data_IF_735958294735
#
_entry.id   IF_735958294735
#
_cell.length_a   1.000
_cell.length_b   1.000
_cell.length_c   1.000
_cell.angle_alpha   90.00
_cell.angle_beta   90.00
_cell.angle_gamma   90.00
#
_symmetry.space_group_name_H-M   'P 1'
#
loop_
_entity.id
_entity.type
_entity.pdbx_description
1 polymer ?
#
# COMPACT_ATOMS: atom_id res chain seq x y z
N UNK A 1 -31.38 19.70 0.60
CA UNK A 1 -31.10 18.97 -0.80
C UNK A 1 -30.62 17.62 -0.25
N UNK A 2 -31.09 16.56 -0.07
CA UNK A 2 -30.17 15.52 0.09
C UNK A 2 -29.88 14.83 -1.19
N UNK A 3 -28.56 14.55 -0.94
CA UNK A 3 -27.32 13.78 -1.98
C UNK A 3 -27.09 12.31 -1.53
N UNK A 4 -27.28 11.88 -2.38
CA UNK A 4 -27.27 10.26 -2.12
C UNK A 4 -25.79 9.90 -2.68
N UNK A 5 -25.26 9.19 -1.58
CA UNK A 5 -23.65 8.45 -2.10
C UNK A 5 -23.45 7.02 -2.33
N UNK A 6 -22.74 6.93 -3.38
CA UNK A 6 -22.96 5.20 -3.76
C UNK A 6 -21.39 4.57 -3.66
N UNK A 7 -21.12 4.53 -2.57
CA UNK A 7 -19.95 3.41 -2.40
C UNK A 7 -19.96 1.58 -3.63
N UNK A 8 -18.94 2.18 -4.25
CA UNK A 8 -18.31 1.13 -5.17
C UNK A 8 -17.91 0.11 -4.72
N UNK A 9 -17.29 -1.42 -4.10
CA UNK A 9 -16.28 -2.14 -4.14
C UNK A 9 -16.11 -3.00 -5.14
N UNK A 10 -14.88 -2.81 -5.63
CA UNK A 10 -14.51 -3.61 -6.82
C UNK A 10 -13.51 -4.63 -6.54
N UNK A 11 -14.06 -5.99 -6.62
CA UNK A 11 -12.87 -7.17 -6.16
C UNK A 11 -12.87 -8.24 -7.25
N UNK A 12 -11.82 -8.48 -7.34
CA UNK A 12 -11.71 -9.73 -8.68
C UNK A 12 -10.05 -10.54 -9.16
N UNK A 13 -10.12 -11.30 -9.63
CA UNK A 13 -8.86 -11.91 -9.65
C UNK A 13 -7.96 -12.14 -11.20
N UNK A 14 -6.87 -12.04 -11.06
CA UNK A 14 -5.69 -12.04 -11.99
C UNK A 14 -5.58 -13.78 -12.58
N UNK A 15 -5.75 -14.13 -14.17
CA UNK A 15 -5.47 -15.17 -14.31
C UNK A 15 -4.15 -15.28 -14.66
N UNK A 16 -3.74 -16.25 -15.01
CA UNK A 16 -2.26 -16.63 -15.77
C UNK A 16 -1.95 -16.03 -17.04
N UNK A 17 -2.73 -15.67 -17.91
CA UNK A 17 -3.19 -14.97 -18.92
C UNK A 17 -3.49 -13.56 -19.21
N UNK A 18 -3.03 -13.02 -18.28
CA UNK A 18 -3.34 -11.42 -17.44
C UNK A 18 -3.95 -11.20 -17.94
N UNK A 19 -5.66 -11.90 -18.26
CA UNK A 19 -7.08 -11.44 -17.97
C UNK A 19 -7.46 -10.85 -16.66
N UNK A 20 -8.04 -10.12 -16.21
CA UNK A 20 -8.72 -9.59 -15.21
C UNK A 20 -9.85 -10.07 -14.79
N UNK A 21 -10.46 -11.68 -14.73
CA UNK A 21 -11.46 -11.97 -14.67
C UNK A 21 -11.99 -12.64 -12.97
N UNK A 22 -13.65 -12.98 -13.45
CA UNK A 22 -14.16 -13.21 -11.89
C UNK A 22 -14.53 -11.71 -11.14
N UNK A 23 -14.70 -10.79 -11.67
CA UNK A 23 -14.93 -9.89 -10.86
C UNK A 23 -15.88 -9.40 -10.52
N UNK A 24 -16.48 -8.74 -9.36
CA UNK A 24 -17.51 -8.35 -8.42
C UNK A 24 -17.60 -7.11 -8.37
N UNK A 25 -18.50 -6.41 -8.26
CA UNK A 25 -18.93 -4.68 -7.91
C UNK A 25 -20.13 -5.03 -7.31
N UNK A 26 -19.62 -4.78 -5.86
CA UNK A 26 -20.68 -4.61 -4.93
C UNK A 26 -20.46 -3.11 -4.39
N UNK A 27 -22.49 -2.59 -4.86
CA UNK A 27 -22.98 -1.09 -4.65
C UNK A 27 -23.47 -1.10 -3.19
N UNK A 28 -22.97 -0.28 -2.27
CA UNK A 28 -23.99 0.01 -1.08
C UNK A 28 -24.75 1.73 -1.17
N UNK A 29 -25.72 1.48 -0.86
CA UNK A 29 -26.71 2.89 -1.10
C UNK A 29 -26.45 3.64 0.43
N UNK A 30 -26.11 4.76 0.58
CA UNK A 30 -26.44 5.09 1.81
C UNK A 30 -26.94 6.56 2.24
N UNK A 31 -27.89 6.62 3.22
CA UNK A 31 -28.27 8.04 2.33
C UNK A 31 -27.50 9.21 3.57
N UNK A 32 -27.19 9.86 2.54
CA UNK A 32 -26.52 11.34 3.62
C UNK A 32 -27.45 11.88 4.57
N UNK A 33 -27.44 11.17 5.95
CA UNK A 33 -27.04 12.01 6.78
C UNK A 33 -26.03 12.78 7.04
N UNK A 34 -26.39 14.54 7.03
CA UNK A 34 -25.19 14.90 6.80
C UNK A 34 -23.68 15.07 8.11
N UNK A 35 -23.73 13.90 8.60
CA UNK A 35 -22.86 13.16 9.78
C UNK A 35 -22.31 14.11 10.64
N UNK A 36 -23.18 15.20 10.32
CA UNK A 36 -23.15 16.46 11.62
C UNK A 36 -22.61 15.92 13.39
N UNK A 37 -21.74 16.17 13.87
CA UNK A 37 -21.83 15.96 15.72
C UNK A 37 -21.54 17.06 16.12
N UNK A 38 -22.02 17.17 17.36
CA UNK A 38 -21.57 18.28 18.63
C UNK A 38 -20.68 17.70 19.76
N UNK A 39 -19.50 17.72 20.08
CA UNK A 39 -19.00 17.53 20.66
C UNK A 39 -18.07 18.08 21.96
N UNK A 40 -18.14 17.79 23.13
CA UNK A 40 -17.38 18.44 23.98
C UNK A 40 -16.40 18.54 24.30
N UNK A 41 -15.73 19.25 24.59
CA UNK A 41 -13.98 18.89 24.66
C UNK A 41 -13.45 20.06 25.43
N UNK A 42 -12.84 20.02 26.93
CA UNK A 42 -12.96 20.80 27.70
C UNK A 42 -13.70 22.13 27.92
N UNK A 43 -14.80 21.69 28.29
CA UNK A 43 -15.92 22.83 27.91
C UNK A 43 -16.47 23.30 27.40
N UNK A 44 -15.73 23.46 25.78
CA UNK A 44 -15.96 24.08 24.60
C UNK A 44 -17.09 22.60 24.17
N UNK A 45 -17.39 23.40 23.11
CA UNK A 45 -18.60 22.44 22.26
C UNK A 45 -17.62 22.65 20.63
N UNK A 46 -17.71 21.55 19.85
CA UNK A 46 -17.31 21.29 18.95
C UNK A 46 -18.27 20.97 17.67
N UNK A 47 -18.43 21.43 16.37
CA UNK A 47 -19.72 21.04 15.68
C UNK A 47 -18.53 19.99 14.45
N UNK A 48 -18.91 18.81 14.29
CA UNK A 48 -17.86 18.25 13.70
C UNK A 48 -18.60 17.55 12.60
N UNK A 49 -18.19 17.55 11.37
CA UNK A 49 -18.83 16.87 9.99
C UNK A 49 -18.11 16.19 9.14
N UNK A 50 -18.56 15.17 9.27
CA UNK A 50 -17.39 13.83 8.76
C UNK A 50 -17.64 13.34 7.06
N UNK A 51 -18.76 13.95 6.43
CA UNK A 51 -19.41 13.72 5.51
C UNK A 51 -18.17 15.40 4.39
N UNK A 52 -17.95 16.31 5.28
CA UNK A 52 -17.40 17.30 4.36
C UNK A 52 -16.08 18.05 5.09
N UNK A 53 -15.51 16.43 5.95
CA UNK A 53 -14.52 16.46 6.99
C UNK A 53 -13.86 18.14 7.56
N UNK A 54 -15.46 18.18 7.91
CA UNK A 54 -14.94 19.60 8.68
C UNK A 54 -15.18 19.58 10.42
N UNK A 55 -14.88 20.34 11.06
CA UNK A 55 -14.39 20.52 12.04
C UNK A 55 -14.32 22.53 12.96
N UNK A 56 -15.26 22.51 13.98
CA UNK A 56 -15.37 23.69 14.33
C UNK A 56 -14.11 24.33 14.96
N UNK A 57 -13.42 23.40 15.35
CA UNK A 57 -11.68 23.42 15.36
C UNK A 57 -10.72 23.87 14.27
N UNK A 58 -11.21 23.59 13.00
CA UNK A 58 -10.26 23.69 11.60
C UNK A 58 -9.25 22.96 11.69
N UNK A 59 -9.05 22.40 12.15
CA UNK A 59 -8.02 20.85 12.04
C UNK A 59 -7.97 20.09 10.80
N UNK A 60 -9.54 19.43 10.90
CA UNK A 60 -9.39 18.74 9.50
C UNK A 60 -9.91 19.28 8.41
N UNK A 61 -10.19 20.66 8.53
CA UNK A 61 -10.00 21.13 7.29
C UNK A 61 -8.26 21.49 6.65
N UNK A 62 -8.21 22.24 7.96
CA UNK A 62 -6.43 22.50 7.84
C UNK A 62 -5.42 21.37 6.76
N UNK A 63 -5.49 20.23 7.85
CA UNK A 63 -4.62 18.80 7.97
C UNK A 63 -5.19 18.47 6.67
N UNK A 64 -6.36 17.92 6.10
CA UNK A 64 -6.89 16.83 5.74
C UNK A 64 -6.87 15.45 5.78
N UNK A 65 -6.83 15.50 7.54
CA UNK A 65 -6.95 14.49 8.50
C UNK A 65 -7.73 14.71 9.64
N UNK A 66 -8.28 13.60 9.95
CA UNK A 66 -9.52 13.64 10.97
C UNK A 66 -8.62 14.49 12.61
N UNK A 67 -9.51 15.17 12.53
CA UNK A 67 -8.33 15.84 14.49
C UNK A 67 -9.53 15.14 15.27
N UNK A 68 -8.87 15.67 16.90
CA UNK A 68 -8.96 14.62 18.01
C UNK A 68 -10.58 14.95 17.99
N UNK A 69 -11.38 15.63 17.68
CA UNK A 69 -12.14 15.60 18.33
C UNK A 69 -13.85 14.73 17.03
N UNK A 70 -12.94 14.64 15.74
CA UNK A 70 -13.66 13.56 14.94
C UNK A 70 -13.31 12.29 15.12
N UNK A 71 -12.00 12.07 15.52
CA UNK A 71 -11.20 10.74 16.05
C UNK A 71 -12.01 10.10 17.30
N UNK A 72 -13.11 10.97 18.20
CA UNK A 72 -14.02 10.39 19.38
C UNK A 72 -14.51 9.46 19.46
N UNK A 73 -14.39 8.72 20.09
CA UNK A 73 -15.42 6.81 20.34
C UNK A 73 -16.91 7.17 19.71
N UNK A 74 -17.43 8.52 20.98
CA UNK A 74 -18.88 8.47 20.34
C UNK A 74 -19.18 8.82 19.00
N UNK A 75 -18.30 10.08 18.05
CA UNK A 75 -18.72 10.15 16.87
C UNK A 75 -18.34 9.31 15.66
N UNK A 76 -17.38 8.41 15.99
CA UNK A 76 -16.86 6.75 15.68
C UNK A 76 -18.18 6.32 15.66
N UNK A 77 -18.94 5.81 16.67
CA UNK A 77 -19.43 4.43 16.88
C UNK A 77 -21.25 5.03 16.13
N UNK A 78 -21.43 6.31 16.11
CA UNK A 78 -21.95 6.85 15.66
C UNK A 78 -22.23 6.56 14.09
N UNK A 79 -21.24 6.47 13.22
CA UNK A 79 -21.06 6.18 12.05
C UNK A 79 -21.37 4.69 11.50
N UNK A 80 -21.67 3.94 12.53
CA UNK A 80 -21.86 2.83 11.90
C UNK A 80 -23.48 2.67 13.06
N UNK A 81 -24.10 3.04 13.76
CA UNK A 81 -25.24 3.03 13.67
C UNK A 81 -26.00 3.32 12.23
N UNK A 82 -25.42 3.30 11.61
CA UNK A 82 -26.33 3.45 10.08
C UNK A 82 -26.83 2.17 9.57
N UNK A 83 -28.20 1.54 9.52
CA UNK A 83 -28.55 0.44 9.35
C UNK A 83 -27.68 -0.15 7.90
N UNK A 84 -27.27 -1.30 7.71
CA UNK A 84 -26.64 -1.98 6.77
C UNK A 84 -27.53 -2.90 6.32
N UNK A 85 -28.29 -2.24 5.61
CA UNK A 85 -29.49 -2.98 4.71
C UNK A 85 -28.94 -4.03 4.11
N UNK A 86 -29.23 -5.39 4.02
CA UNK A 86 -28.76 -6.50 3.41
C UNK A 86 -29.02 -6.56 2.08
N UNK A 87 -27.81 -6.54 1.19
CA UNK A 87 -28.68 -6.46 -0.74
C UNK A 87 -29.41 -7.76 -0.96
N UNK A 88 -30.51 -6.97 -1.51
CA UNK A 88 -30.98 -7.96 -2.56
C UNK A 88 -30.89 -8.75 -3.26
N UNK A 89 -31.67 -10.08 -3.54
CA UNK A 89 -31.28 -11.28 -4.25
C UNK A 89 -30.61 -10.51 -5.70
N UNK A 90 -30.13 -10.98 -6.43
CA UNK A 90 -29.27 -10.32 -7.69
C UNK A 90 -30.72 -10.46 -8.79
N UNK A 91 -31.74 -11.50 -8.66
CA UNK A 91 -32.75 -11.48 -9.83
C UNK A 91 -33.49 -10.30 -9.49
N UNK A 92 -33.76 -9.75 -8.24
CA UNK A 92 -34.54 -7.99 -7.91
C UNK A 92 -33.68 -6.55 -8.96
N UNK A 93 -32.58 -7.15 -9.11
CA UNK A 93 -31.80 -5.68 -9.28
C UNK A 93 -32.60 -5.37 -11.00
N UNK A 94 -32.99 -3.87 -10.73
CA UNK A 94 -33.42 -3.39 -11.98
C UNK A 94 -32.31 -2.92 -12.54
N UNK A 95 -31.27 -3.52 -13.17
CA UNK A 95 -29.79 -3.52 -14.02
C UNK A 95 -30.60 -2.62 -15.58
N UNK A 96 -30.13 -1.16 -15.61
CA UNK A 96 -30.69 -0.57 -17.06
C UNK A 96 -29.89 -1.03 -18.76
N UNK A 97 -30.63 -1.54 -20.06
CA UNK A 97 -29.87 -2.21 -20.45
C UNK A 97 -28.70 -1.56 -21.00
N UNK A 98 -28.88 -0.31 -21.09
CA UNK A 98 -27.22 0.29 -21.22
C UNK A 98 -26.05 -0.48 -20.23
N UNK A 99 -25.95 -0.31 -19.39
CA UNK A 99 -25.49 -0.61 -18.38
C UNK A 99 -24.85 -2.71 -18.27
N UNK A 100 -26.02 -3.05 -18.81
CA UNK A 100 -26.03 -4.28 -18.95
C UNK A 100 -25.23 -4.67 -20.00
N UNK A 101 -25.35 -3.94 -21.29
CA UNK A 101 -24.39 -4.28 -22.27
C UNK A 101 -23.69 -3.75 -22.23
N UNK A 102 -22.81 -2.54 -20.86
CA UNK A 102 -21.07 -2.51 -21.08
C UNK A 102 -20.24 -3.44 -20.37
N UNK A 103 -19.28 -3.42 -21.34
CA UNK A 103 -17.73 -4.43 -21.08
C UNK A 103 -17.16 -3.46 -20.28
N UNK A 104 -16.78 -3.62 -19.25
CA UNK A 104 -15.80 -3.40 -18.48
C UNK A 104 -14.70 -3.79 -18.69
N UNK A 105 -13.61 -3.08 -19.40
CA UNK A 105 -12.35 -3.87 -19.43
C UNK A 105 -11.39 -3.61 -18.26
N UNK A 106 -10.58 -4.45 -17.85
CA UNK A 106 -9.60 -4.16 -16.67
C UNK A 106 -8.51 -2.88 -16.84
N UNK A 107 -8.08 -2.17 -16.12
CA UNK A 107 -7.42 -1.16 -16.65
C UNK A 107 -6.45 -1.89 -17.09
N UNK A 108 -5.66 -0.55 -17.98
CA UNK A 108 -4.00 -1.00 -18.67
C UNK A 108 -3.24 -0.61 -17.31
N UNK A 109 -3.08 -2.33 -17.13
CA UNK A 109 -1.55 -1.94 -16.04
C UNK A 109 -0.15 -2.11 -16.69
N UNK A 110 0.73 -1.69 -16.53
CA UNK A 110 2.42 -1.99 -17.12
C UNK A 110 2.91 -2.65 -15.50
N UNK A 111 3.30 -3.80 -15.42
CA UNK A 111 4.32 -3.75 -14.28
C UNK A 111 5.18 -3.17 -14.02
N UNK A 112 5.77 -2.01 -12.85
CA UNK A 112 6.77 -1.23 -12.93
C UNK A 112 8.22 -1.87 -13.25
N UNK A 113 9.05 -0.96 -13.56
CA UNK A 113 10.63 -1.86 -13.28
C UNK A 113 11.06 -2.31 -12.11
N UNK A 114 11.54 -3.26 -12.15
CA UNK A 114 11.91 -4.00 -10.90
C UNK A 114 13.05 -3.06 -10.05
N UNK A 115 12.60 -2.98 -8.96
CA UNK A 115 13.93 -1.77 -8.74
C UNK A 115 15.24 -2.33 -8.61
N UNK A 116 16.38 -1.31 -9.05
CA UNK A 116 17.64 -2.18 -9.42
C UNK A 116 18.22 -2.40 -8.34
N UNK A 117 18.53 -4.06 -7.92
CA UNK A 117 19.63 -4.64 -6.86
C UNK A 117 20.54 -3.59 -6.60
N UNK A 118 20.48 -2.66 -5.04
CA UNK A 118 21.16 -2.31 -4.64
C UNK A 118 22.84 -2.49 -4.68
N UNK A 119 23.91 -2.21 -5.51
CA UNK A 119 25.02 -2.43 -5.43
C UNK A 119 25.38 -2.43 -3.86
N UNK A 120 26.19 -3.34 -2.76
CA UNK A 120 26.54 -3.19 -1.68
C UNK A 120 27.89 -2.55 -2.34
N UNK A 121 28.07 -1.52 -1.31
CA UNK A 121 29.38 -1.10 -0.90
C UNK A 121 29.95 -1.54 -0.40
N UNK A 122 31.26 -1.97 -0.77
CA UNK A 122 32.52 -3.07 0.24
C UNK A 122 32.78 -2.25 1.38
N UNK A 123 32.99 -2.76 2.42
CA UNK A 123 34.06 -1.77 3.32
C UNK A 123 35.37 -1.59 3.39
N UNK A 124 35.64 -0.92 3.57
CA UNK A 124 37.19 -0.61 3.50
C UNK A 124 37.91 -1.72 3.97
N UNK A 125 37.59 -2.73 5.07
CA UNK A 125 38.19 -3.85 5.61
C UNK A 125 37.77 -5.14 4.11
N UNK A 126 36.95 -4.89 3.75
CA UNK A 126 36.64 -5.79 2.50
C UNK A 126 37.67 -5.72 1.15
N UNK A 127 37.97 -4.36 1.40
CA UNK A 127 38.72 -3.51 -0.12
C UNK A 127 39.92 -4.19 0.57
N UNK A 128 40.60 -4.41 1.44
CA UNK A 128 41.75 -4.28 2.29
C UNK A 128 42.44 -5.41 2.66
N UNK A 129 40.77 -6.95 2.39
CA UNK A 129 41.96 -8.29 2.10
C UNK A 129 41.93 -8.64 0.73
N UNK A 130 43.68 -7.69 0.31
CA UNK A 130 44.31 -8.39 -0.91
C UNK A 130 44.01 -10.37 -1.02
N UNK A 131 42.79 -10.06 -1.63
CA UNK A 131 42.71 -11.97 -1.98
C UNK A 131 43.48 -12.85 -2.61
N UNK A 132 44.98 -13.05 -1.57
CA UNK A 132 46.21 -13.50 -2.38
C UNK A 132 45.31 -15.46 -2.16
N UNK A 133 44.67 -15.43 -3.21
CA UNK A 133 44.36 -17.08 -3.45
C UNK A 133 45.55 -18.39 -3.09
N UNK A 134 46.67 -17.91 -3.67
CA UNK A 134 47.63 -18.45 -3.00
C UNK A 134 48.92 -17.97 -3.12
N UNK A 135 49.66 -18.38 -1.54
CA UNK A 135 50.87 -17.14 -1.20
C UNK A 135 51.94 -18.66 -0.99
N UNK A 136 53.43 -18.33 -1.41
CA UNK A 136 54.54 -19.07 -1.64
C UNK A 136 54.98 -19.35 -0.13
N UNK A 137 54.62 -20.89 0.27
CA UNK A 137 54.96 -21.26 1.49
C UNK A 137 56.18 -21.27 2.15
N UNK A 138 57.40 -21.12 0.78
CA UNK A 138 58.47 -20.77 1.26
C UNK A 138 59.07 -19.64 1.54
N UNK A 139 58.64 -18.49 1.02
CA UNK A 139 58.47 -17.07 1.39
C UNK A 139 57.77 -16.08 1.66
N UNK A 140 56.35 -17.02 1.94
CA UNK A 140 55.23 -15.83 2.26
C UNK A 140 55.11 -15.30 1.25
N UNK A 141 55.50 -14.52 0.20
CA UNK A 141 55.05 -13.62 -1.07
C UNK A 141 53.79 -14.44 -1.42
N UNK A 142 52.61 -13.50 -1.97
CA UNK A 142 51.63 -13.71 -3.14
C UNK A 142 51.60 -13.96 -4.36
N UNK A 143 52.85 -13.51 -4.31
CA UNK A 143 53.60 -12.98 -6.48
C UNK A 143 53.20 -14.23 -6.87
N UNK A 144 54.29 -15.45 -6.09
CA UNK A 144 54.41 -17.14 -6.76
C UNK A 144 53.88 -17.94 -5.94
N UNK A 145 53.92 -19.17 -6.38
CA UNK A 145 53.59 -20.46 -5.78
C UNK A 145 55.17 -21.17 -5.45
N UNK A 146 54.84 -22.09 -4.46
CA UNK A 146 56.64 -23.04 -3.95
C UNK A 146 57.43 -23.51 -5.37
N UNK A 147 56.59 -23.95 -6.53
CA UNK A 147 57.29 -24.37 -7.58
C UNK A 147 57.84 -23.22 -8.07
N UNK A 148 57.37 -22.25 -8.48
CA UNK A 148 58.17 -20.66 -9.30
C UNK A 148 58.69 -19.88 -8.70
N UNK A 149 59.10 -20.04 -6.53
CA UNK A 149 59.81 -19.41 -5.92
C UNK A 149 61.39 -19.50 -5.99
N UNK A 150 62.04 -18.43 -6.67
CA UNK A 150 63.58 -18.48 -6.64
C UNK A 150 64.32 -18.65 -5.23
N UNK A 151 63.80 -18.60 -4.25
CA UNK A 151 64.51 -18.72 -2.97
C UNK A 151 64.53 -20.77 -2.73
N UNK A 152 63.36 -21.45 -3.26
CA UNK A 152 63.11 -22.61 -2.89
C UNK A 152 64.79 -23.24 -3.88
N UNK A 153 65.09 -23.90 -2.72
CA UNK A 153 66.33 -25.03 -2.86
C UNK A 153 65.50 -26.07 -3.91
N UNK A 154 65.67 -26.28 -5.42
CA UNK A 154 65.35 -27.82 -6.76
C UNK A 154 66.44 -28.78 -5.40
N UNK A 155 65.84 -29.61 -4.77
CA UNK A 155 66.70 -30.87 -4.64
C UNK A 155 66.14 -31.43 -5.86
N UNK A 156 68.26 -32.30 -6.01
CA UNK A 156 68.41 -32.61 -6.62
C UNK A 156 67.48 -34.15 -6.58
#
# INVERSE_FOLDING_TARGET
MATITVLIRHSGKWSEESCYGEYSIDGIVVPSTDYIYSVSDEGKTYIVCLEKMTCSCNRFQVDGIPCAHAWRPETILKTYEVPVYHLPDKSEWNIPEHIATEVVLPPKYKRPPRRPKKQREKSFSELSKIKCTNSCSTCGKCVHNRRSCRIATRKA
#
